data_IF_004574461360
#
_entry.id   IF_004574461360
#
_cell.length_a   1.000
_cell.length_b   1.000
_cell.length_c   1.000
_cell.angle_alpha   90.00
_cell.angle_beta   90.00
_cell.angle_gamma   90.00
#
_symmetry.space_group_name_H-M   'P 1'
#
loop_
_entity.id
_entity.type
_entity.pdbx_description
1 polymer ?
#
# COMPACT_ATOMS: atom_id res chain seq x y z
N UNK A 1 -8.45 -5.12 9.13
CA UNK A 1 -8.20 -4.59 7.33
C UNK A 1 -8.48 -3.30 7.79
N UNK A 2 -9.79 -3.10 8.13
CA UNK A 2 -10.14 -1.37 8.27
C UNK A 2 -9.55 -0.16 8.98
N UNK A 3 -8.90 -0.48 10.50
CA UNK A 3 -7.91 0.21 10.44
C UNK A 3 -6.86 0.27 9.37
N UNK A 4 -5.62 -0.17 8.73
CA UNK A 4 -5.07 -0.30 7.16
C UNK A 4 -6.08 1.06 6.98
N UNK A 5 -6.95 0.24 6.04
CA UNK A 5 -7.91 1.37 5.19
C UNK A 5 -8.20 2.56 5.69
N UNK A 6 -8.63 2.93 7.02
CA UNK A 6 -8.63 4.23 7.18
C UNK A 6 -7.35 4.99 7.54
N UNK A 7 -6.06 4.30 7.52
CA UNK A 7 -5.00 5.07 7.88
C UNK A 7 -4.70 5.35 6.31
N UNK A 8 -4.56 4.18 5.60
CA UNK A 8 -4.13 4.31 3.84
C UNK A 8 -5.52 6.24 2.95
N UNK A 9 -6.38 5.75 3.43
CA UNK A 9 -7.79 6.56 3.03
C UNK A 9 -6.87 7.98 3.64
N UNK A 10 -6.37 8.47 4.90
CA UNK A 10 -6.14 9.50 5.11
C UNK A 10 -4.88 9.83 4.80
N UNK A 11 -3.67 9.22 3.78
CA UNK A 11 -2.66 9.28 3.34
C UNK A 11 -2.75 9.38 2.00
N UNK A 12 -3.60 8.80 1.81
CA UNK A 12 -3.74 8.68 0.20
C UNK A 12 -4.51 9.59 -0.61
N UNK A 13 -5.07 10.71 0.26
CA UNK A 13 -5.41 12.41 -0.41
C UNK A 13 -3.80 12.83 -0.54
N UNK A 14 -3.99 12.91 0.40
CA UNK A 14 -2.46 13.93 0.39
C UNK A 14 -0.77 13.80 -0.16
N UNK A 15 -1.15 12.26 -0.45
CA UNK A 15 0.14 11.84 -1.24
C UNK A 15 0.10 11.06 -2.57
N UNK A 16 -1.41 11.41 -2.91
CA UNK A 16 -1.69 10.79 -4.32
C UNK A 16 -1.42 9.11 -4.35
N UNK A 17 -1.79 8.52 -3.26
CA UNK A 17 -1.97 6.88 -3.40
C UNK A 17 -2.96 6.41 -3.96
N UNK A 18 -2.75 5.64 -5.02
CA UNK A 18 -3.25 3.91 -5.16
C UNK A 18 -3.34 2.94 -4.38
N UNK A 19 -4.44 2.20 -4.01
CA UNK A 19 -4.16 0.93 -3.53
C UNK A 19 -4.93 0.19 -4.76
N UNK A 20 -4.14 -1.17 -4.89
CA UNK A 20 -4.32 -2.12 -5.99
C UNK A 20 -4.38 -3.58 -4.92
N UNK A 21 -5.61 -3.76 -4.78
CA UNK A 21 -5.50 -5.27 -3.89
C UNK A 21 -6.14 -6.44 -5.23
N UNK A 22 -5.60 -7.13 -5.51
CA UNK A 22 -5.64 -8.22 -6.31
C UNK A 22 -5.75 -9.90 -6.12
N UNK A 23 -6.46 -10.46 -6.00
CA UNK A 23 -6.30 -11.86 -5.72
C UNK A 23 -7.01 -12.88 -7.06
N UNK A 24 -5.88 -13.49 -6.97
CA UNK A 24 -6.25 -15.02 -8.00
C UNK A 24 -5.84 -15.99 -7.16
N UNK A 25 -6.28 -17.09 -7.85
CA UNK A 25 -6.25 -18.62 -7.28
C UNK A 25 -4.91 -19.26 -7.78
N UNK A 26 -4.19 -18.41 -8.94
CA UNK A 26 -2.31 -18.94 -9.03
C UNK A 26 -1.67 -17.98 -7.85
N UNK A 27 -2.11 -16.75 -8.11
CA UNK A 27 -0.91 -15.42 -7.27
C UNK A 27 -1.16 -15.38 -5.97
N UNK A 28 -2.25 -15.82 -5.46
CA UNK A 28 -2.88 -15.52 -4.04
C UNK A 28 -2.74 -14.00 -3.89
N UNK A 29 -3.46 -13.56 -2.75
CA UNK A 29 -3.46 -12.38 -2.46
C UNK A 29 -2.65 -11.21 -2.25
N UNK A 30 -2.60 -10.28 -3.39
CA UNK A 30 -1.42 -9.34 -3.54
C UNK A 30 -1.73 -7.80 -3.07
N UNK A 31 -1.45 -7.45 -2.49
CA UNK A 31 -1.45 -5.77 -2.05
C UNK A 31 -0.60 -4.89 -3.06
N UNK A 32 -0.85 -4.10 -3.66
CA UNK A 32 0.14 -3.15 -4.33
C UNK A 32 -0.20 -1.28 -3.93
N UNK A 33 0.38 -0.75 -3.64
CA UNK A 33 0.63 0.16 -3.25
C UNK A 33 1.47 1.50 -3.94
N UNK A 34 0.80 2.30 -5.25
CA UNK A 34 1.30 2.91 -5.76
C UNK A 34 1.06 4.29 -5.92
N UNK A 35 1.84 5.42 -6.69
CA UNK A 35 1.49 6.49 -7.27
C UNK A 35 -0.22 6.72 -7.98
N UNK A 36 -0.88 7.54 -7.67
CA UNK A 36 -1.78 7.99 -8.86
C UNK A 36 -1.53 8.73 -9.71
N UNK A 37 -2.05 8.35 -11.31
CA UNK A 37 -1.78 9.00 -12.23
C UNK A 37 -1.34 10.51 -12.66
N UNK A 38 -1.78 10.97 -11.67
CA UNK A 38 -1.61 12.55 -11.01
C UNK A 38 -0.63 13.00 -10.39
N UNK A 39 0.11 12.37 -10.17
CA UNK A 39 1.65 12.55 -9.14
C UNK A 39 2.66 12.60 -10.34
N UNK A 40 3.36 13.37 -10.05
CA UNK A 40 4.68 13.50 -10.75
C UNK A 40 5.86 11.82 -10.44
N UNK A 41 5.28 10.85 -9.27
CA UNK A 41 6.02 9.75 -9.53
C UNK A 41 5.04 8.85 -9.93
N UNK A 42 4.21 8.95 -11.11
CA UNK A 42 3.46 8.11 -11.85
C UNK A 42 3.92 6.67 -12.18
N UNK A 43 4.13 5.71 -11.73
CA UNK A 43 4.62 4.54 -12.00
C UNK A 43 5.61 3.34 -10.91
N UNK A 44 5.98 4.17 -10.08
CA UNK A 44 6.64 4.30 -8.60
C UNK A 44 5.49 3.05 -8.09
N UNK A 45 6.25 1.68 -7.52
CA UNK A 45 5.41 1.15 -6.82
C UNK A 45 5.76 1.36 -4.94
N UNK A 46 5.45 1.93 -4.35
CA UNK A 46 5.47 2.16 -2.74
C UNK A 46 5.92 0.97 -2.31
N UNK A 47 4.85 0.17 -2.14
CA UNK A 47 4.77 -1.41 -1.77
C UNK A 47 4.33 -2.59 -2.37
N UNK A 48 4.67 -3.17 -2.78
CA UNK A 48 4.10 -4.59 -3.29
C UNK A 48 4.44 -5.76 -2.32
N UNK A 49 3.10 -6.29 -1.90
CA UNK A 49 3.13 -7.58 -0.72
C UNK A 49 2.33 -8.63 -1.75
N UNK A 50 2.65 -9.95 -1.85
CA UNK A 50 1.86 -10.84 -1.90
C UNK A 50 2.49 -12.46 -0.64
N UNK A 51 0.89 -12.37 -0.34
CA UNK A 51 0.54 -13.51 0.86
C UNK A 51 -0.58 -14.32 0.47
N UNK A 52 -0.57 -15.57 1.37
CA UNK A 52 -1.27 -16.62 1.16
C UNK A 52 -3.04 -16.36 1.63
N UNK A 53 -2.29 -15.98 2.91
CA UNK A 53 -3.29 -15.38 3.84
C UNK A 53 -3.42 -13.69 3.88
N UNK A 54 -5.02 -13.15 3.12
CA UNK A 54 -5.21 -12.09 3.02
C UNK A 54 -4.68 -11.06 4.81
N UNK A 55 -5.41 -11.17 5.70
CA UNK A 55 -4.81 -11.01 6.82
C UNK A 55 -3.34 -10.20 7.27
N UNK A 56 -2.77 -11.69 6.73
CA UNK A 56 -1.77 -11.47 7.28
C UNK A 56 -0.62 -10.24 5.73
N UNK A 57 -1.20 -10.55 4.73
CA UNK A 57 -0.79 -10.03 3.50
C UNK A 57 -1.04 -8.28 3.86
N UNK A 58 -2.44 -7.80 4.52
CA UNK A 58 -2.66 -6.32 5.17
C UNK A 58 -2.07 -6.15 5.77
N UNK A 59 -1.02 -6.82 7.13
CA UNK A 59 -1.04 -6.58 8.10
C UNK A 59 0.49 -6.26 7.71
N UNK A 60 1.20 -7.11 6.70
CA UNK A 60 2.77 -6.62 6.21
C UNK A 60 2.81 -5.38 5.27
N UNK A 61 1.91 -5.34 4.68
CA UNK A 61 1.04 -4.15 3.68
C UNK A 61 1.40 -2.65 4.43
N UNK A 62 0.62 -2.75 5.72
CA UNK A 62 0.33 -1.86 6.78
C UNK A 62 1.72 -1.49 7.36
N UNK A 63 2.53 -2.58 7.79
CA UNK A 63 3.60 -1.82 8.42
C UNK A 63 4.92 -1.51 7.28
N UNK A 64 5.01 -2.18 5.54
CA UNK A 64 5.75 -1.70 5.22
C UNK A 64 5.51 0.00 4.71
N UNK A 65 4.17 -0.25 4.09
CA UNK A 65 3.75 1.15 4.01
C UNK A 65 4.14 2.81 5.22
N UNK A 66 4.22 1.63 6.84
CA UNK A 66 4.67 2.94 7.77
C UNK A 66 6.28 3.11 7.54
N UNK A 67 6.92 1.94 6.71
CA UNK A 67 8.14 2.17 7.23
C UNK A 67 8.88 3.11 6.03
N UNK A 68 7.87 2.93 4.84
CA UNK A 68 8.21 3.29 3.69
C UNK A 68 8.27 4.77 4.19
N UNK A 69 6.78 5.33 4.41
CA UNK A 69 6.54 6.40 4.84
C UNK A 69 7.55 7.38 5.67
N UNK A 70 8.17 6.66 6.85
CA UNK A 70 9.43 7.01 7.84
C UNK A 70 10.24 7.45 6.73
N UNK A 71 10.67 6.63 5.95
CA UNK A 71 11.76 6.78 5.04
C UNK A 71 11.89 7.75 3.98
N UNK A 72 10.62 8.05 3.62
CA UNK A 72 10.75 9.01 2.52
C UNK A 72 10.41 10.33 3.00
N UNK A 73 9.04 10.47 4.21
CA UNK A 73 8.36 11.59 4.31
C UNK A 73 9.34 12.21 5.59
N UNK A 74 10.20 11.33 5.80
CA UNK A 74 11.36 12.37 7.22
C UNK A 74 10.75 12.24 9.06
N UNK A 75 10.65 10.99 9.16
CA UNK A 75 9.63 10.90 10.41
C UNK A 75 8.42 11.79 11.24
N UNK A 76 7.77 11.20 11.83
CA UNK A 76 6.57 11.72 12.15
C UNK A 76 6.72 12.67 13.29
#
# INVERSE_FOLDING_TARGET
>A
MEAFLKFFNSIADDNGFNLEVYYSSIVDWSIKVGYKCTNKNHGETVIDVQDCDMEFAFAKAQVQLKEWMIKNKGGY
#
